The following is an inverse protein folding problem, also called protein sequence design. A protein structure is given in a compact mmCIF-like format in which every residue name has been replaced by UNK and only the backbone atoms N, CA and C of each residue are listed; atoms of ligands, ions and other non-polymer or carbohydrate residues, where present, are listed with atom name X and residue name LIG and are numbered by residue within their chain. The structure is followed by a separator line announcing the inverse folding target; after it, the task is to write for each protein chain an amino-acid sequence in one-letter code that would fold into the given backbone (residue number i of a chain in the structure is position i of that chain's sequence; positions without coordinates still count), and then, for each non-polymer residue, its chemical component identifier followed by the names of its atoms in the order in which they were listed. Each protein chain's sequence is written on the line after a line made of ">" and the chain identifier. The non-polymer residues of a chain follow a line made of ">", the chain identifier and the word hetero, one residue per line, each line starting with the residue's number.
data_IF_764799048970
#
_entry.id   IF_764799048970
#
_cell.length_a   1.000
_cell.length_b   1.000
_cell.length_c   1.000
_cell.angle_alpha   90.00
_cell.angle_beta   90.00
_cell.angle_gamma   90.00
#
_symmetry.space_group_name_H-M   'P 1'
#
loop_
_entity.id
_entity.type
_entity.pdbx_description
1 polymer ?
#
# COMPACT_ATOMS: atom_id res chain seq x y z
N UNK A 1 0.41 5.33 -12.22
CA UNK A 1 0.45 6.81 -11.45
C UNK A 1 -0.71 7.98 -11.76
N UNK A 2 -1.29 8.61 -10.60
CA UNK A 2 -2.29 9.26 -10.71
C UNK A 2 -2.10 10.70 -11.24
N UNK A 3 -0.73 11.07 -10.66
CA UNK A 3 -0.09 12.79 -10.73
C UNK A 3 0.77 12.49 -12.32
N UNK A 4 -0.01 13.16 -13.16
CA UNK A 4 1.21 12.86 -14.77
C UNK A 4 2.53 13.90 -14.59
N UNK A 5 2.67 14.75 -13.07
CA UNK A 5 3.77 15.26 -13.37
C UNK A 5 4.91 14.66 -12.94
N UNK A 6 4.46 13.61 -11.65
CA UNK A 6 5.34 12.52 -11.11
C UNK A 6 5.91 11.73 -12.19
N UNK A 7 4.88 11.12 -12.52
CA UNK A 7 4.91 9.85 -13.36
C UNK A 7 5.97 10.35 -14.90
N UNK A 8 5.85 11.34 -14.99
CA UNK A 8 6.68 11.67 -16.09
C UNK A 8 8.13 11.94 -15.51
N UNK A 9 8.22 12.67 -14.66
CA UNK A 9 9.76 12.64 -13.43
C UNK A 9 10.18 10.99 -13.26
N UNK A 10 9.64 10.26 -12.68
CA UNK A 10 9.77 8.59 -12.49
C UNK A 10 10.05 8.00 -13.36
N UNK A 11 9.48 8.07 -14.91
CA UNK A 11 9.74 7.88 -15.90
C UNK A 11 11.25 8.12 -17.08
N UNK A 12 11.41 9.25 -16.82
CA UNK A 12 12.59 9.92 -17.01
C UNK A 12 13.97 9.65 -16.27
N UNK A 13 13.27 9.30 -14.75
CA UNK A 13 14.27 9.08 -14.28
C UNK A 13 14.94 7.49 -14.42
N UNK A 14 13.94 6.93 -14.71
CA UNK A 14 14.05 5.31 -15.23
C UNK A 14 14.90 4.97 -16.49
N UNK A 15 14.31 5.92 -17.13
CA UNK A 15 14.84 5.73 -19.18
C UNK A 15 16.35 6.46 -18.90
N UNK A 16 16.89 7.09 -18.21
CA UNK A 16 17.98 8.16 -17.68
C UNK A 16 19.22 6.52 -17.56
N UNK A 17 18.81 5.56 -16.61
CA UNK A 17 19.28 4.54 -16.50
C UNK A 17 19.31 3.43 -17.68
N UNK A 18 18.63 3.52 -18.70
CA UNK A 18 18.87 2.32 -19.67
C UNK A 18 17.69 1.73 -19.76
N UNK A 19 16.76 1.78 -18.63
CA UNK A 19 15.51 0.83 -19.61
C UNK A 19 14.56 1.52 -19.95
N UNK A 20 13.95 0.56 -20.51
CA UNK A 20 12.91 0.85 -21.28
C UNK A 20 11.38 0.76 -20.25
N UNK A 21 10.68 2.27 -20.66
CA UNK A 21 9.53 2.58 -19.64
C UNK A 21 7.86 3.47 -20.31
N UNK A 22 7.02 2.53 -19.98
CA UNK A 22 5.82 2.85 -20.36
C UNK A 22 5.08 3.54 -19.34
N UNK A 23 5.03 5.19 -19.58
CA UNK A 23 4.07 5.97 -18.40
C UNK A 23 2.66 5.62 -18.92
N UNK A 24 1.78 4.79 -17.96
CA UNK A 24 0.31 5.33 -18.10
C UNK A 24 -0.34 5.93 -16.76
N UNK A 25 -0.88 6.58 -17.29
CA UNK A 25 -1.81 7.52 -15.81
C UNK A 25 -2.59 6.74 -15.53
N UNK A 26 -2.90 6.32 -14.42
CA UNK A 26 -3.83 4.83 -13.88
C UNK A 26 -4.09 5.65 -12.74
N UNK A 27 -5.83 5.42 -12.51
CA UNK A 27 -6.67 5.77 -11.12
C UNK A 27 -6.84 4.69 -10.81
N UNK A 28 -5.61 3.98 -9.90
CA UNK A 28 -6.21 2.55 -9.59
C UNK A 28 -7.50 2.19 -8.36
N UNK A 29 -8.65 3.48 -8.27
CA UNK A 29 -9.74 2.94 -7.82
C UNK A 29 -10.41 2.79 -8.77
N UNK A 30 -10.10 2.72 -9.84
CA UNK A 30 -10.89 2.42 -11.02
C UNK A 30 -10.67 1.46 -11.82
N UNK A 31 -11.72 0.12 -11.64
CA UNK A 31 -11.40 -1.41 -12.47
C UNK A 31 -10.78 -0.74 -13.93
N UNK A 32 -11.17 -0.22 -14.49
CA UNK A 32 -11.20 -0.01 -15.81
C UNK A 32 -9.67 0.34 -16.30
N UNK A 33 -9.20 1.73 -15.13
CA UNK A 33 -7.53 1.99 -15.82
C UNK A 33 -6.69 0.66 -15.80
N UNK A 34 -6.90 0.11 -14.74
CA UNK A 34 -6.36 -1.27 -14.51
C UNK A 34 -6.18 -2.10 -15.90
N UNK A 35 -7.28 -2.40 -16.01
CA UNK A 35 -7.49 -3.51 -17.34
C UNK A 35 -7.00 -2.35 -18.40
N UNK A 36 -6.64 -0.84 -18.57
CA UNK A 36 -6.41 -0.35 -19.87
C UNK A 36 -4.76 -0.38 -19.74
N UNK A 37 -4.22 -0.25 -17.86
CA UNK A 37 -2.88 -0.90 -17.86
C UNK A 37 -1.97 -2.06 -18.48
N UNK A 38 -3.04 -2.96 -17.70
CA UNK A 38 -2.73 -4.17 -18.06
C UNK A 38 -2.46 -4.68 -20.17
N UNK A 39 -3.56 -4.21 -20.78
CA UNK A 39 -3.48 -4.18 -21.93
C UNK A 39 -2.18 -3.54 -22.99
N UNK A 40 -1.94 -2.23 -22.04
CA UNK A 40 -0.95 -1.24 -22.60
C UNK A 40 0.53 -1.70 -22.27
N UNK A 41 0.50 -2.49 -21.14
CA UNK A 41 2.09 -3.06 -21.14
C UNK A 41 1.73 -4.39 -21.68
N UNK A 42 1.04 -5.43 -21.85
CA UNK A 42 1.28 -6.38 -22.96
C UNK A 42 1.38 -5.88 -24.35
N UNK A 43 1.09 -4.99 -25.00
CA UNK A 43 1.31 -4.22 -26.36
C UNK A 43 2.45 -4.25 -26.16
N UNK A 44 3.24 -3.56 -25.29
CA UNK A 44 4.52 -3.08 -25.11
C UNK A 44 5.41 -3.78 -25.06
N UNK A 45 5.25 -4.99 -24.09
CA UNK A 45 6.35 -5.29 -23.03
C UNK A 45 6.19 -7.30 -23.68
N UNK A 46 4.92 -7.38 -24.12
CA UNK A 46 4.25 -8.74 -24.25
C UNK A 46 4.04 -9.67 -23.03
N UNK A 47 5.25 -9.37 -22.15
CA UNK A 47 4.91 -10.15 -20.79
C UNK A 47 4.73 -9.30 -19.49
N UNK A 48 4.46 -9.61 -18.38
CA UNK A 48 4.90 -9.05 -17.28
C UNK A 48 5.11 -9.96 -15.86
N UNK A 49 5.88 -9.82 -15.05
CA UNK A 49 6.94 -10.58 -14.36
C UNK A 49 6.90 -10.41 -13.21
N UNK A 50 6.83 -8.90 -12.70
CA UNK A 50 6.29 -8.17 -11.58
C UNK A 50 5.23 -7.36 -11.32
N UNK A 51 4.37 -7.46 -10.14
CA UNK A 51 3.14 -6.28 -10.13
C UNK A 51 3.34 -6.23 -8.72
N UNK A 52 3.76 -4.31 -8.73
CA UNK A 52 3.69 -3.84 -7.22
C UNK A 52 2.50 -3.22 -7.14
N UNK A 53 1.25 -3.69 -6.88
CA UNK A 53 0.22 -2.75 -5.97
C UNK A 53 1.04 -1.51 -4.83
N UNK A 54 1.60 -0.51 -5.58
CA UNK A 54 1.79 0.40 -4.51
C UNK A 54 1.37 1.70 -3.77
N UNK A 55 -0.05 2.37 -5.09
CA UNK A 55 -0.46 2.88 -4.67
C UNK A 55 -1.16 3.09 -3.77
N UNK A 56 -0.96 4.75 -2.61
CA UNK A 56 -1.84 4.38 -1.06
C UNK A 56 -2.08 5.54 -0.85
N UNK A 57 -2.85 6.32 -0.22
CA UNK A 57 -3.16 7.20 0.57
C UNK A 57 -3.57 7.29 1.89
N UNK A 58 -3.65 8.38 2.49
CA UNK A 58 -3.83 8.26 3.87
C UNK A 58 -5.16 9.77 3.96
N UNK A 59 -5.85 9.35 5.09
CA UNK A 59 -7.05 10.11 5.91
C UNK A 59 -6.60 10.01 7.13
N UNK A 60 -7.09 11.11 8.12
CA UNK A 60 -6.61 10.75 9.64
C UNK A 60 -8.29 11.38 9.95
N UNK A 61 -8.33 11.12 11.42
CA UNK A 61 -9.84 11.74 12.26
C UNK A 61 -10.06 10.76 13.68
N UNK A 62 -10.92 11.10 13.98
CA UNK A 62 -11.97 10.10 15.05
C UNK A 62 -12.85 9.47 14.03
N UNK A 63 -12.40 8.48 13.89
CA UNK A 63 -13.73 7.13 13.52
C UNK A 63 -14.71 8.03 13.54
N UNK A 64 -15.61 8.02 14.48
CA UNK A 64 -16.74 8.32 14.05
C UNK A 64 -17.08 9.62 13.69
N UNK A 65 -16.28 10.71 13.28
CA UNK A 65 -16.12 12.33 13.31
C UNK A 65 -16.09 11.92 11.32
N UNK A 66 -15.26 10.87 10.62
CA UNK A 66 -14.86 10.33 9.40
C UNK A 66 -15.83 10.62 8.88
N UNK A 67 -16.02 11.16 7.58
CA UNK A 67 -16.96 11.48 6.72
C UNK A 67 -17.41 10.14 5.83
N UNK A 68 -18.06 9.61 5.13
CA UNK A 68 -18.22 8.79 4.24
C UNK A 68 -17.29 9.00 3.04
N UNK A 69 -16.79 9.95 2.65
CA UNK A 69 -15.81 10.30 1.48
C UNK A 69 -14.68 10.12 1.76
N UNK A 70 -14.01 10.35 2.84
CA UNK A 70 -13.12 10.11 3.55
C UNK A 70 -12.79 7.86 3.11
N UNK A 71 -13.89 7.43 3.58
CA UNK A 71 -13.63 6.05 3.27
C UNK A 71 -13.77 5.98 2.16
N UNK A 72 -14.77 6.06 1.38
CA UNK A 72 -14.96 5.84 0.14
C UNK A 72 -13.58 5.95 -0.40
N UNK A 73 -13.13 7.21 -0.88
CA UNK A 73 -11.47 7.59 -1.19
C UNK A 73 -10.10 7.00 -1.11
N UNK A 74 -10.12 6.32 0.59
CA UNK A 74 -8.91 5.30 1.33
C UNK A 74 -9.23 3.99 0.98
N UNK A 75 -10.70 3.53 1.12
CA UNK A 75 -11.05 2.15 0.70
C UNK A 75 -10.72 2.11 -0.57
N UNK A 76 -11.22 3.03 -1.43
CA UNK A 76 -11.20 3.06 -2.91
C UNK A 76 -9.82 2.76 -3.36
N UNK A 77 -8.57 3.30 -3.31
CA UNK A 77 -7.15 3.39 -3.55
C UNK A 77 -6.45 2.21 -2.69
N UNK A 78 -6.54 2.24 -1.46
CA UNK A 78 -5.74 1.17 -0.90
C UNK A 78 -6.32 0.12 -0.58
N UNK A 79 -7.62 -0.33 -0.54
CA UNK A 79 -8.20 -1.90 -0.79
C UNK A 79 -8.70 -2.42 -1.87
N UNK A 80 -9.53 -1.42 -2.61
CA UNK A 80 -9.51 -1.92 -4.19
C UNK A 80 -9.06 -1.67 -5.47
N UNK A 81 -7.86 -0.75 -5.47
CA UNK A 81 -6.28 -0.79 -5.95
C UNK A 81 -5.85 -1.47 -6.00
N UNK A 82 -5.70 -2.49 -4.61
CA UNK A 82 -4.77 -3.47 -4.54
C UNK A 82 -5.72 -4.87 -5.58
N UNK A 83 -7.41 -4.77 -5.31
CA UNK A 83 -7.90 -6.11 -5.62
C UNK A 83 -7.81 -5.84 -6.98
N UNK A 84 -7.87 -4.26 -7.74
CA UNK A 84 -8.32 -4.35 -9.31
C UNK A 84 -6.69 -4.80 -9.87
N UNK A 85 -5.76 -4.58 -9.06
CA UNK A 85 -4.14 -5.21 -9.71
C UNK A 85 -3.98 -6.18 -9.60
N UNK A 86 -5.02 -6.80 -9.01
CA UNK A 86 -4.87 -8.60 -8.41
C UNK A 86 -5.32 -9.03 -10.23
N UNK A 87 -7.15 -8.33 -10.11
CA UNK A 87 -7.55 -9.13 -10.77
C UNK A 87 -7.20 -8.74 -12.44
N UNK A 88 -6.62 -7.69 -12.88
CA UNK A 88 -6.43 -7.33 -14.15
C UNK A 88 -5.04 -8.18 -13.89
N UNK A 89 -3.86 -8.24 -13.43
CA UNK A 89 -2.36 -8.88 -13.59
C UNK A 89 -2.21 -10.29 -13.09
N UNK A 90 -3.09 -10.82 -12.52
CA UNK A 90 -2.84 -12.15 -11.68
C UNK A 90 -3.31 -13.25 -12.66
N UNK A 91 -4.06 -13.49 -13.57
CA UNK A 91 -4.53 -13.70 -14.50
C UNK A 91 -3.60 -14.37 -15.72
N UNK A 92 -3.09 -12.82 -16.07
CA UNK A 92 -1.82 -12.76 -16.95
C UNK A 92 -0.67 -13.73 -16.59
N UNK A 93 0.02 -13.49 -15.52
CA UNK A 93 0.47 -14.29 -15.01
C UNK A 93 1.09 -15.53 -14.78
N UNK A 94 -0.54 -16.07 -14.52
CA UNK A 94 -1.01 -17.69 -14.82
C UNK A 94 -0.74 -18.25 -15.93
N UNK A 95 -1.44 -17.43 -16.81
CA UNK A 95 -1.57 -17.98 -18.32
C UNK A 95 0.09 -18.13 -18.73
N UNK A 96 0.96 -17.13 -18.47
CA UNK A 96 2.42 -17.24 -18.87
C UNK A 96 3.07 -18.80 -18.54
N UNK A 97 2.53 -18.85 -17.10
CA UNK A 97 3.21 -20.31 -16.64
C UNK A 97 4.36 -19.58 -16.37
N UNK A 98 5.10 -19.28 -15.89
CA UNK A 98 6.46 -18.49 -15.71
C UNK A 98 6.99 -18.22 -14.51
N UNK A 99 7.89 -18.21 -14.21
CA UNK A 99 8.32 -17.13 -12.77
C UNK A 99 7.27 -15.84 -12.85
N UNK A 100 7.18 -15.21 -11.61
CA UNK A 100 6.65 -14.08 -11.06
C UNK A 100 6.04 -13.91 -10.21
N UNK A 101 5.66 -12.56 -9.75
CA UNK A 101 5.41 -11.62 -7.64
C UNK A 101 4.55 -10.49 -7.96
N UNK A 102 3.82 -10.91 -7.29
CA UNK A 102 2.87 -9.54 -6.77
C UNK A 102 3.40 -9.15 -5.36
N UNK A 103 3.27 -8.34 -5.07
CA UNK A 103 3.95 -7.66 -4.17
C UNK A 103 2.88 -6.30 -3.87
N UNK A 104 1.91 -6.43 -2.58
CA UNK A 104 1.36 -5.39 -2.09
C UNK A 104 1.20 -4.97 -1.31
N UNK A 105 1.51 -3.83 -1.31
CA UNK A 105 1.87 -2.56 -0.57
C UNK A 105 1.09 -2.34 0.87
N UNK A 106 1.07 -3.04 2.02
CA UNK A 106 -0.15 -3.19 3.17
C UNK A 106 0.99 -1.67 4.16
N UNK A 107 1.04 -2.10 5.20
CA UNK A 107 1.69 -1.02 6.27
C UNK A 107 1.67 -1.81 7.72
N UNK A 108 2.79 -1.82 8.35
CA UNK A 108 2.22 -1.83 9.71
C UNK A 108 1.23 -1.71 10.07
N UNK A 109 0.61 -0.84 9.65
CA UNK A 109 -1.19 -0.08 10.30
C UNK A 109 -2.06 -1.31 9.58
N UNK A 110 -1.63 -2.33 8.82
CA UNK A 110 -2.35 -3.63 8.52
C UNK A 110 -2.11 -4.95 9.72
N UNK A 111 -0.85 -4.53 10.89
CA UNK A 111 -0.82 -5.74 11.66
C UNK A 111 -1.13 -4.75 13.10
N UNK A 112 -1.20 -3.51 13.35
CA UNK A 112 -1.60 -2.94 14.19
C UNK A 112 -2.58 -2.09 14.03
N UNK A 113 -3.02 -1.09 15.39
CA UNK A 113 -3.83 -0.38 15.13
C UNK A 113 -3.66 1.05 15.39
N UNK A 114 -3.91 2.43 14.81
CA UNK A 114 -3.37 3.39 15.30
C UNK A 114 -4.40 3.98 15.35
N UNK A 115 -4.61 4.82 16.67
CA UNK A 115 -5.74 5.91 16.85
C UNK A 115 -5.94 6.96 15.71
N UNK A 116 -7.13 7.96 15.78
CA UNK A 116 -6.96 8.41 14.46
C UNK A 116 -6.80 8.13 13.04
N UNK A 117 -6.74 6.59 12.84
CA UNK A 117 -6.59 6.53 11.86
C UNK A 117 -7.31 5.36 10.85
N UNK A 118 -8.62 5.31 11.46
CA UNK A 118 -9.30 4.14 11.49
C UNK A 118 -9.83 3.85 9.76
N UNK A 119 -9.88 4.42 9.24
CA UNK A 119 -10.26 4.36 7.65
C UNK A 119 -8.80 3.92 6.97
N UNK A 120 -7.84 4.39 7.26
CA UNK A 120 -6.26 3.51 6.93
C UNK A 120 -5.74 2.12 7.43
N UNK A 121 -6.48 2.40 8.84
CA UNK A 121 -5.74 0.68 9.69
C UNK A 121 -6.80 -0.35 8.61
N UNK A 122 -8.12 0.33 8.99
CA UNK A 122 -8.75 -1.24 8.11
C UNK A 122 -8.53 -1.20 6.59
N UNK A 123 -8.30 -0.30 5.91
CA UNK A 123 -7.71 -0.42 4.57
C UNK A 123 -6.43 -1.51 4.34
N UNK A 124 -5.51 -1.13 5.12
CA UNK A 124 -4.48 -1.44 5.47
C UNK A 124 -4.86 -3.38 5.53
N UNK A 125 -5.45 -3.15 6.86
CA UNK A 125 -6.05 -4.78 7.30
C UNK A 125 -6.47 -5.82 6.25
N UNK A 126 -7.15 -5.07 5.89
CA UNK A 126 -7.82 -5.68 4.34
C UNK A 126 -7.46 -6.48 3.28
N UNK A 127 -6.51 -5.06 2.99
CA UNK A 127 -5.52 -5.13 1.89
C UNK A 127 -4.31 -6.57 2.33
N UNK A 128 -4.18 -6.79 3.70
CA UNK A 128 -3.12 -7.62 4.23
C UNK A 128 -3.76 -8.78 4.19
N UNK A 129 -4.76 -9.18 4.24
CA UNK A 129 -6.01 -10.06 4.69
C UNK A 129 -6.11 -10.77 2.92
N UNK A 130 -6.10 -9.85 2.05
CA UNK A 130 -6.44 -9.82 0.21
C UNK A 130 -4.96 -10.93 0.35
N UNK A 131 -4.12 -10.03 0.49
CA UNK A 131 -2.78 -10.51 -0.14
C UNK A 131 -2.33 -12.00 0.56
N UNK A 132 -2.66 -12.77 2.03
CA UNK A 132 -2.74 -13.68 2.45
C UNK A 132 -3.92 -14.87 1.50
N UNK A 133 -4.75 -14.51 1.61
CA UNK A 133 -5.77 -14.95 0.98
C UNK A 133 -5.38 -15.21 -0.78
N UNK A 134 -4.47 -14.33 -1.44
CA UNK A 134 -4.02 -14.59 -2.72
C UNK A 134 -2.60 -15.29 -2.88
N UNK A 135 -1.84 -15.17 -1.50
CA UNK A 135 -0.97 -16.20 -0.87
C UNK A 135 -0.83 -18.00 -1.13
N UNK A 136 -2.06 -18.01 -0.33
CA UNK A 136 -2.67 -19.23 -0.32
C UNK A 136 -3.37 -19.81 -1.54
N UNK A 137 -4.40 -19.51 -2.51
CA UNK A 137 -4.57 -19.57 -3.95
C UNK A 137 -3.68 -19.85 -4.40
N UNK A 138 -2.27 -19.50 -4.49
CA UNK A 138 -1.63 -19.46 -5.46
C UNK A 138 -0.72 -20.84 -5.31
N UNK A 139 -0.58 -20.75 -4.00
CA UNK A 139 0.27 -21.73 -3.16
C UNK A 139 -0.28 -23.30 -3.49
N UNK A 140 -1.74 -22.65 -3.19
CA UNK A 140 -3.01 -24.18 -3.58
C UNK A 140 -3.20 -24.63 -4.96
N UNK A 141 -2.65 -23.99 -6.27
CA UNK A 141 -2.70 -24.16 -7.14
C UNK A 141 -1.36 -24.60 -7.84
N UNK A 142 -0.31 -24.72 -7.10
CA UNK A 142 1.21 -24.90 -7.25
C UNK A 142 1.50 -23.87 -8.24
N UNK A 143 1.12 -22.53 -8.45
CA UNK A 143 1.73 -21.75 -9.75
C UNK A 143 3.22 -20.83 -9.09
N UNK A 144 4.00 -20.98 -10.05
CA UNK A 144 5.14 -20.47 -9.97
C UNK A 144 5.18 -18.89 -9.71
N UNK A 145 3.84 -18.54 -9.37
CA UNK A 145 3.49 -16.82 -8.94
C UNK A 145 3.99 -16.70 -7.84
N UNK A 146 4.67 -15.84 -6.91
CA UNK A 146 4.96 -15.35 -6.02
C UNK A 146 3.87 -14.38 -5.36
N UNK A 147 3.94 -14.34 -3.87
CA UNK A 147 2.97 -13.28 -3.64
C UNK A 147 3.58 -12.47 -2.21
N UNK A 148 3.88 -11.28 -2.50
CA UNK A 148 4.26 -10.25 -0.95
C UNK A 148 2.95 -9.75 -0.52
N UNK A 149 3.15 -9.71 0.78
CA UNK A 149 2.80 -8.41 1.52
C UNK A 149 4.24 -7.35 2.23
N UNK A 150 3.74 -6.22 1.63
CA UNK A 150 4.82 -5.36 2.43
C UNK A 150 4.20 -4.70 3.17
N UNK A 151 4.97 -4.55 4.47
CA UNK A 151 4.28 -3.92 5.32
C UNK A 151 5.33 -2.94 6.19
N UNK A 152 5.43 -1.85 5.47
CA UNK A 152 6.53 -0.88 5.39
C UNK A 152 5.81 -0.26 7.52
N UNK A 153 7.14 0.70 7.27
CA UNK A 153 6.80 1.30 8.98
C UNK A 153 6.87 2.68 8.34
N UNK A 154 7.61 4.25 8.77
CA UNK A 154 7.42 5.51 8.42
C UNK A 154 8.28 5.48 6.67
N UNK A 155 7.91 5.75 6.04
CA UNK A 155 8.72 5.65 4.52
C UNK A 155 8.49 6.96 4.04
N UNK A 156 9.86 7.93 3.79
CA UNK A 156 10.08 9.09 3.17
C UNK A 156 9.61 9.63 1.84
N UNK A 157 8.28 9.52 1.81
CA UNK A 157 7.56 9.48 0.54
C UNK A 157 5.49 10.81 0.68
N UNK A 158 5.53 10.55 -0.23
CA UNK A 158 4.29 11.84 -0.90
C UNK A 158 2.76 11.26 0.24
N UNK A 159 3.20 10.48 0.89
CA UNK A 159 1.89 9.98 1.79
C UNK A 159 0.99 11.07 2.70
N UNK A 160 2.41 11.44 3.58
CA UNK A 160 1.61 12.63 4.11
C UNK A 160 1.06 13.88 3.54
N UNK A 161 1.27 13.97 2.27
CA UNK A 161 0.28 15.07 1.36
C UNK A 161 -0.73 14.56 0.57
N UNK A 162 -1.16 13.29 0.80
CA UNK A 162 -2.13 12.22 -0.01
C UNK A 162 -3.74 13.23 -0.59
N UNK A 163 -3.86 14.45 0.17
CA UNK A 163 -5.14 15.18 0.00
C UNK A 163 -5.07 15.99 -1.32
N UNK A 164 -3.99 16.43 -1.58
CA UNK A 164 -3.62 16.99 -2.73
C UNK A 164 -4.22 16.01 -4.00
N UNK A 165 -4.28 14.65 -3.82
CA UNK A 165 -4.69 13.57 -5.03
C UNK A 165 -6.10 13.29 -5.02
N UNK A 166 -6.88 13.56 -3.45
CA UNK A 166 -8.71 13.66 -3.49
C UNK A 166 -9.27 14.35 -4.75
N UNK A 167 -10.03 13.13 -5.21
CA UNK A 167 -10.96 13.87 -6.26
C UNK A 167 -11.66 14.57 -6.05
N UNK A 168 -12.24 15.57 -6.81
CA UNK A 168 -12.81 16.63 -6.77
C UNK A 168 -14.50 16.09 -6.01
N UNK A 169 -14.99 15.33 -7.10
CA UNK A 169 -16.27 14.09 -6.13
C UNK A 169 -16.37 13.51 -4.71
N UNK A 170 -14.99 13.67 -4.49
CA UNK A 170 -14.86 12.93 -2.62
C UNK A 170 -14.20 14.03 -1.92
N UNK A 171 -14.18 15.75 -2.33
CA UNK A 171 -13.63 16.36 -1.62
C UNK A 171 -14.55 16.36 -0.37
N UNK A 172 -13.68 17.16 0.91
CA UNK A 172 -14.51 17.53 1.73
C UNK A 172 -15.25 18.95 1.64
N UNK A 173 -16.41 18.90 2.27
CA UNK A 173 -17.16 20.47 2.53
C UNK A 173 -16.07 21.38 3.16
N UNK A 174 -16.15 22.74 2.62
CA UNK A 174 -15.27 23.32 3.43
C UNK A 174 -15.73 24.08 4.91
N UNK A 175 -17.00 23.62 5.32
CA UNK A 175 -17.27 24.15 6.45
C UNK A 175 -17.29 22.64 7.64
N UNK A 176 -16.70 22.21 7.44
CA UNK A 176 -16.31 20.71 8.09
C UNK A 176 -14.88 21.14 9.26
N UNK A 177 -15.45 21.16 10.11
CA UNK A 177 -14.10 21.49 10.87
C UNK A 177 -13.83 20.03 11.67
N UNK A 178 -12.49 19.86 11.38
CA UNK A 178 -12.17 18.60 12.27
C UNK A 178 -11.03 18.68 12.44
N UNK A 179 -10.41 19.03 14.06
CA UNK A 179 -9.48 19.39 14.38
C UNK A 179 -8.17 18.67 14.86
N UNK A 180 -8.97 16.91 15.45
CA UNK A 180 -8.59 15.63 15.07
C UNK A 180 -7.69 15.01 13.84
N UNK A 181 -8.40 15.40 12.84
CA UNK A 181 -8.07 15.11 11.73
C UNK A 181 -6.71 15.80 11.18
N UNK A 182 -6.94 17.53 11.45
CA UNK A 182 -5.89 18.17 10.80
C UNK A 182 -3.99 18.03 11.94
N UNK A 183 -4.86 17.66 13.05
CA UNK A 183 -3.60 17.33 13.92
C UNK A 183 -2.75 16.02 13.58
N UNK A 184 -3.69 15.20 13.35
CA UNK A 184 -3.13 13.74 13.09
C UNK A 184 -2.64 13.81 11.19
N UNK A 185 -3.30 14.60 11.09
CA UNK A 185 -2.56 14.30 9.33
C UNK A 185 -1.32 15.02 9.05
N UNK A 186 -1.32 16.32 10.16
CA UNK A 186 0.28 17.04 10.77
C UNK A 186 1.36 16.27 11.10
N UNK A 187 0.96 15.27 12.32
CA UNK A 187 1.93 14.54 12.76
C UNK A 187 2.21 13.08 11.86
N UNK A 188 1.37 12.61 10.76
CA UNK A 188 1.56 11.94 9.99
C UNK A 188 2.73 12.54 8.84
N UNK A 189 2.42 13.45 8.09
CA UNK A 189 3.46 14.37 7.06
C UNK A 189 4.78 14.10 7.66
N UNK A 190 5.04 15.07 9.48
CA UNK A 190 6.25 15.48 9.96
C UNK A 190 7.17 14.20 10.11
N UNK A 191 5.64 12.73 10.49
CA UNK A 191 6.59 11.84 11.06
C UNK A 191 7.21 11.08 9.75
N UNK A 192 6.44 11.29 8.75
CA UNK A 192 6.97 10.57 6.90
C UNK A 192 8.29 11.33 6.65
N UNK A 193 8.01 12.31 6.60
CA UNK A 193 9.44 13.50 6.18
C UNK A 193 10.02 13.46 7.01
N UNK A 194 10.55 12.16 8.11
CA UNK A 194 11.52 11.94 9.03
C UNK A 194 12.05 10.39 8.99
N UNK A 195 10.70 9.67 8.12
CA UNK A 195 11.10 8.41 7.79
C UNK A 195 12.72 7.97 6.91
N UNK A 196 12.35 6.68 7.12
CA UNK A 196 12.91 5.70 6.09
C UNK A 196 13.32 5.77 4.70
N UNK A 197 14.34 5.73 4.14
CA UNK A 197 14.61 6.07 3.21
C UNK A 197 13.68 5.15 1.65
N UNK A 198 13.55 5.44 0.88
CA UNK A 198 12.61 4.38 -0.08
C UNK A 198 13.31 3.84 -0.98
N UNK A 199 14.37 4.08 -0.82
CA UNK A 199 15.31 2.96 -1.61
C UNK A 199 15.75 1.76 -0.87
N UNK A 200 15.87 1.80 0.43
CA UNK A 200 16.12 0.94 1.20
C UNK A 200 15.00 0.28 1.19
N UNK A 201 13.96 0.46 1.23
CA UNK A 201 12.74 -0.23 1.18
C UNK A 201 12.30 -1.05 -0.52
N UNK A 202 12.68 -0.03 -1.16
CA UNK A 202 12.95 -1.03 -2.23
C UNK A 202 13.85 -2.33 -2.63
N UNK A 203 15.09 -1.84 -1.85
CA UNK A 203 15.96 -3.30 -2.20
C UNK A 203 15.56 -4.45 -0.94
N UNK A 204 14.70 -3.85 0.22
CA UNK A 204 14.37 -5.13 0.79
C UNK A 204 12.96 -5.63 -0.07
N UNK A 205 11.96 -5.03 -0.65
CA UNK A 205 11.33 -5.77 -1.90
C UNK A 205 11.94 -6.44 -2.72
N UNK A 206 13.46 -6.31 -3.35
CA UNK A 206 13.99 -6.77 -4.25
C UNK A 206 14.26 -8.60 -3.94
N UNK A 207 14.83 -8.20 -2.87
CA UNK A 207 15.28 -9.29 -1.81
C UNK A 207 14.16 -10.61 -1.13
N UNK A 208 12.77 -9.85 -0.81
CA UNK A 208 12.10 -10.69 -0.81
C UNK A 208 11.49 -11.03 -1.87
N UNK A 209 11.14 -10.83 -3.12
CA UNK A 209 10.86 -11.26 -4.24
C UNK A 209 11.88 -12.71 -4.90
N UNK A 210 13.40 -12.37 -4.71
CA UNK A 210 13.83 -13.27 -4.66
C UNK A 210 13.80 -14.83 -3.74
N UNK A 211 13.63 -14.25 -2.91
CA UNK A 211 13.50 -15.37 -1.80
C UNK A 211 12.41 -16.04 -1.32
N UNK A 212 11.54 -15.44 -2.08
CA UNK A 212 10.04 -15.80 -2.29
C UNK A 212 9.56 -15.90 -1.30
N UNK A 213 9.49 -14.46 -0.15
CA UNK A 213 9.38 -14.13 1.21
C UNK A 213 8.02 -13.34 1.06
N UNK A 214 6.81 -14.19 1.98
CA UNK A 214 4.99 -13.61 1.99
C UNK A 214 5.38 -12.22 2.77
N UNK A 215 6.04 -11.99 4.04
CA UNK A 215 5.96 -10.84 5.34
C UNK A 215 7.16 -10.04 4.78
N UNK A 216 7.01 -9.23 4.45
CA UNK A 216 8.11 -8.10 4.27
C UNK A 216 8.10 -6.92 5.14
N UNK A 217 7.99 -7.22 6.60
CA UNK A 217 7.91 -6.29 7.77
C UNK A 217 9.48 -5.40 8.00
N UNK A 218 8.91 -4.64 9.17
CA UNK A 218 9.87 -3.77 9.56
C UNK A 218 11.40 -4.50 9.94
N UNK A 219 12.11 -3.74 10.74
CA UNK A 219 13.02 -4.90 11.52
C UNK A 219 13.03 -5.05 12.58
N UNK A 220 13.32 -6.37 13.02
CA UNK A 220 12.83 -7.32 13.93
C UNK A 220 13.12 -6.31 15.82
N UNK A 221 13.80 -5.34 15.74
CA UNK A 221 14.14 -5.14 16.82
C UNK A 221 13.53 -3.51 17.31
N UNK A 222 12.41 -3.01 16.32
CA UNK A 222 11.57 -1.91 16.14
C UNK A 222 10.55 -1.61 16.98
N UNK A 223 10.10 -0.73 17.54
CA UNK A 223 8.99 -0.71 18.10
C UNK A 223 7.77 -0.90 17.32
N UNK A 224 7.38 -1.16 15.93
CA UNK A 224 6.63 -1.62 15.38
C UNK A 224 6.72 -2.58 15.64
N UNK A 225 7.32 -3.77 15.81
CA UNK A 225 7.44 -5.28 15.70
C UNK A 225 6.60 -5.56 17.29
N UNK A 226 7.75 -4.78 18.44
CA UNK A 226 6.76 -4.93 19.56
C UNK A 226 5.54 -4.69 19.40
N UNK A 227 4.63 -3.43 19.00
CA UNK A 227 3.85 -3.31 18.85
C UNK A 227 2.72 -4.38 18.29
N UNK A 228 3.32 -5.10 17.21
CA UNK A 228 2.41 -6.21 16.52
C UNK A 228 2.68 -7.45 17.53
N UNK A 229 3.77 -7.88 18.09
CA UNK A 229 3.48 -8.68 18.80
C UNK A 229 2.89 -8.93 20.39
N UNK A 230 3.00 -7.33 20.93
CA UNK A 230 2.14 -7.14 21.80
C UNK A 230 0.54 -7.38 21.67
N UNK A 231 -0.06 -6.86 20.46
CA UNK A 231 -1.61 -6.82 19.86
C UNK A 231 -1.48 -8.56 19.63
N UNK A 232 -0.69 -9.23 19.36
CA UNK A 232 -1.01 -11.06 18.90
C UNK A 232 -0.82 -11.49 20.63
N UNK A 233 -0.40 -10.88 21.32
CA UNK A 233 0.05 -11.73 22.34
C UNK A 233 -1.85 -11.41 23.60
N UNK A 234 -2.28 -10.16 23.20
CA UNK A 234 -3.66 -10.01 23.28
C UNK A 234 -4.48 -10.24 22.80
N UNK A 235 -4.49 -10.68 21.75
CA UNK A 235 -5.40 -11.70 20.95
C UNK A 235 -5.51 -12.92 21.88
N UNK A 236 -4.03 -13.64 21.69
CA UNK A 236 -4.45 -14.70 22.15
C UNK A 236 -4.41 -15.02 23.89
N UNK A 237 -4.10 -14.03 25.10
CA UNK A 237 -4.75 -14.04 25.75
C UNK A 237 -6.18 -13.24 26.28
N UNK A 238 -6.79 -12.81 25.28
CA UNK A 238 -8.25 -12.41 25.24
C UNK A 238 -8.44 -11.57 25.82
N UNK A 239 -7.32 -10.65 26.23
CA UNK A 239 -7.08 -9.15 26.40
C UNK A 239 -7.26 -7.71 25.92
N UNK A 240 -7.68 -7.07 26.77
CA UNK A 240 -8.52 -5.42 25.92
C UNK A 240 -7.32 -4.99 25.21
N UNK A 241 -7.40 -4.71 24.22
CA UNK A 241 -6.47 -4.04 23.41
C UNK A 241 -5.57 -3.36 23.51
N UNK A 242 -4.23 -3.27 23.76
CA UNK A 242 -3.23 -2.58 24.64
C UNK A 242 -2.73 -1.27 23.00
N UNK A 243 -2.76 -0.14 23.51
CA UNK A 243 -2.26 0.83 23.01
C UNK A 243 -0.57 0.29 22.36
N UNK A 244 0.06 -0.11 21.17
CA UNK A 244 1.41 0.55 21.66
C UNK A 244 1.91 1.17 21.10
N UNK A 245 3.04 1.75 22.26
CA UNK A 245 3.78 2.64 21.75
C UNK A 245 4.54 2.94 20.60
N UNK A 246 4.48 2.87 19.89
CA UNK A 246 5.53 3.38 18.09
C UNK A 246 5.79 4.49 18.74
N UNK A 247 7.54 4.39 18.86
CA UNK A 247 8.61 5.57 18.85
C UNK A 247 8.82 5.71 17.71
N UNK A 248 8.73 7.44 17.29
CA UNK A 248 9.69 7.87 15.87
C UNK A 248 10.73 7.76 16.08
N UNK A 249 11.95 6.75 15.34
CA UNK A 249 13.29 6.64 15.23
C UNK A 249 13.61 6.49 16.32
N UNK A 250 14.85 5.54 16.47
CA UNK A 250 15.99 5.30 17.25
C UNK A 250 16.67 5.15 15.73
#
# INVERSE_FOLDING_TARGET
>A
DVEQASLREAASRIEARGAEVLAVRTDVSRADDLSRLAEATLDRFEKVHVVCNNAGVFAGGLTWEAIPTDWEWVLGVNLFGVLHGIRAFVPILLRQNEPGHVVNTCSMAGLINMPLSGAYNVSKHAALSLSETLYHELRGQQSPVGCSALCPELIRTGIGRSERNRPAHLKRPADVDQPAQTMVEAAIRQSVDAGLDPAAMAERVVQGIREDRFYLLAEEDTSWTEACLTRLEDIRLRRNPTLGVVRAGN
#
